data_IF_029573904483
#
_entry.id   IF_029573904483
#
_cell.length_a   1.000
_cell.length_b   1.000
_cell.length_c   1.000
_cell.angle_alpha   90.00
_cell.angle_beta   90.00
_cell.angle_gamma   90.00
#
_symmetry.space_group_name_H-M   'P 1'
#
loop_
_entity.id
_entity.type
_entity.pdbx_description
1 polymer ?
#
# COMPACT_ATOMS: atom_id res chain seq x y z
N UNK A 1 -22.72 -1.88 -16.75
CA UNK A 1 -21.55 -1.86 -15.51
C UNK A 1 -20.38 -1.75 -16.04
N UNK A 2 -19.35 -0.81 -15.33
CA UNK A 2 -18.47 -0.27 -15.35
C UNK A 2 -17.03 -1.27 -15.87
N UNK A 3 -16.98 -2.45 -15.26
CA UNK A 3 -15.99 -3.44 -15.26
C UNK A 3 -16.86 -4.67 -15.59
N UNK A 4 -17.49 -4.73 -17.22
CA UNK A 4 -18.85 -6.15 -17.51
C UNK A 4 -18.13 -6.58 -19.89
N UNK A 5 -18.56 -7.67 -19.33
CA UNK A 5 -17.98 -7.97 -20.64
C UNK A 5 -18.34 -7.78 -21.55
N UNK A 6 -19.81 -7.56 -21.84
CA UNK A 6 -20.39 -6.49 -22.61
C UNK A 6 -20.00 -5.03 -23.24
N UNK A 7 -19.20 -4.22 -22.47
CA UNK A 7 -18.22 -3.01 -22.76
C UNK A 7 -16.67 -3.10 -22.57
N UNK A 8 -16.29 -4.88 -22.76
CA UNK A 8 -14.71 -5.00 -23.22
C UNK A 8 -13.74 -4.25 -21.88
N UNK A 9 -14.58 -4.18 -20.45
CA UNK A 9 -13.50 -3.45 -19.75
C UNK A 9 -13.44 -4.70 -18.37
N UNK A 10 -14.00 -5.83 -18.68
CA UNK A 10 -14.15 -7.25 -17.71
C UNK A 10 -12.20 -7.47 -17.96
N UNK A 11 -12.11 -7.08 -16.61
CA UNK A 11 -10.79 -7.71 -15.99
C UNK A 11 -9.97 -8.88 -15.70
N UNK A 12 -11.37 -9.82 -15.64
CA UNK A 12 -11.28 -11.72 -15.05
C UNK A 12 -11.56 -11.14 -13.23
N UNK A 13 -11.47 -12.43 -12.53
CA UNK A 13 -11.45 -12.77 -11.33
C UNK A 13 -9.85 -12.15 -10.58
N UNK A 14 -10.12 -11.52 -9.58
CA UNK A 14 -9.21 -11.28 -8.39
C UNK A 14 -8.37 -12.71 -8.28
N UNK A 15 -6.96 -12.74 -8.43
CA UNK A 15 -6.37 -13.83 -7.58
C UNK A 15 -6.09 -14.16 -6.06
N UNK A 16 -6.55 -14.83 -5.32
CA UNK A 16 -6.32 -14.76 -3.97
C UNK A 16 -5.40 -13.59 -3.35
N UNK A 17 -4.32 -13.80 -3.56
CA UNK A 17 -3.02 -13.43 -3.14
C UNK A 17 -3.38 -11.91 -3.33
N UNK A 18 -3.98 -11.56 -4.27
CA UNK A 18 -4.23 -9.80 -4.55
C UNK A 18 -5.54 -9.30 -4.40
N UNK A 19 -6.11 -10.23 -3.03
CA UNK A 19 -7.46 -9.91 -2.79
C UNK A 19 -7.31 -8.45 -1.16
N UNK A 20 -8.34 -8.07 -1.36
CA UNK A 20 -7.84 -7.22 0.48
C UNK A 20 -6.67 -7.02 0.61
N UNK A 21 -5.92 -6.46 -0.60
CA UNK A 21 -4.83 -5.68 0.41
C UNK A 21 -5.03 -4.26 -0.06
N UNK A 22 -4.72 -3.69 1.78
CA UNK A 22 -4.12 -2.33 1.76
C UNK A 22 -4.08 -1.19 0.86
N UNK A 23 -3.82 0.08 1.23
CA UNK A 23 -3.49 0.39 0.48
C UNK A 23 -1.73 0.60 0.33
N UNK A 24 -1.65 0.57 1.74
CA UNK A 24 -0.47 0.36 1.53
C UNK A 24 0.58 -0.95 1.07
N UNK A 25 -0.38 -2.01 1.71
CA UNK A 25 0.45 -3.31 1.08
C UNK A 25 0.99 -3.02 -0.29
N UNK A 26 -0.27 -2.82 -1.65
CA UNK A 26 -0.31 -1.98 -2.95
C UNK A 26 0.92 -1.41 -3.01
N UNK A 27 1.05 -0.46 -2.48
CA UNK A 27 2.37 0.69 -2.25
C UNK A 27 3.56 -0.30 -1.85
N UNK A 28 4.03 -1.27 -1.39
CA UNK A 28 4.87 -2.24 -1.18
C UNK A 28 4.82 -3.25 -2.64
N UNK A 29 4.04 -3.55 -3.03
CA UNK A 29 3.93 -4.57 -4.33
C UNK A 29 4.25 -3.83 -5.59
N UNK A 30 4.10 -2.29 -5.21
CA UNK A 30 4.32 -1.39 -6.56
C UNK A 30 5.68 -1.45 -7.49
N UNK A 31 5.96 -1.70 -8.64
CA UNK A 31 7.19 -1.18 -9.59
C UNK A 31 7.07 0.17 -9.39
N UNK A 32 6.00 1.18 -9.66
CA UNK A 32 5.81 2.34 -9.73
C UNK A 32 4.96 3.01 -8.51
N UNK A 33 5.69 4.18 -7.52
CA UNK A 33 4.71 4.74 -6.76
C UNK A 33 4.83 6.19 -6.77
N UNK A 34 3.89 6.70 -6.41
CA UNK A 34 3.85 8.26 -6.21
C UNK A 34 4.80 8.39 -5.05
N UNK A 35 5.69 9.56 -5.46
CA UNK A 35 6.88 9.68 -4.08
C UNK A 35 6.42 10.46 -3.12
N UNK A 36 4.88 11.14 -2.84
CA UNK A 36 4.53 11.53 -1.74
C UNK A 36 2.90 11.62 -2.00
N UNK A 37 3.04 10.55 -0.89
CA UNK A 37 1.14 10.20 -0.32
C UNK A 37 0.57 10.51 0.97
N UNK A 38 -0.06 11.73 0.98
CA UNK A 38 -0.74 12.45 2.41
C UNK A 38 -2.05 11.66 2.87
N UNK A 39 -2.28 11.16 3.70
CA UNK A 39 -2.62 10.85 4.78
C UNK A 39 -3.65 11.80 5.56
N UNK A 40 -4.05 12.83 5.67
CA UNK A 40 -5.02 13.12 6.88
C UNK A 40 -6.19 13.04 6.73
N UNK A 41 -5.97 11.97 8.36
CA UNK A 41 -7.34 11.70 8.74
C UNK A 41 -7.89 11.92 9.73
N UNK A 42 -9.71 12.53 10.04
CA UNK A 42 -10.39 13.24 10.63
C UNK A 42 -10.95 12.59 11.35
N UNK A 43 -12.19 12.54 12.75
CA UNK A 43 -13.34 11.72 12.87
C UNK A 43 -14.27 12.80 12.18
N UNK A 44 -15.13 12.23 11.92
CA UNK A 44 -16.35 13.06 10.75
C UNK A 44 -17.51 13.39 12.12
N UNK A 45 -18.25 14.09 11.95
CA UNK A 45 -19.25 14.49 12.53
C UNK A 45 -19.92 13.21 13.38
N UNK A 46 -21.01 12.22 12.40
CA UNK A 46 -21.16 11.09 12.38
C UNK A 46 -20.22 10.09 13.10
N UNK A 47 -18.94 10.00 13.42
CA UNK A 47 -17.78 8.96 14.06
C UNK A 47 -17.54 8.40 12.91
N UNK A 48 -17.34 9.33 11.72
CA UNK A 48 -16.75 7.97 10.53
C UNK A 48 -15.45 9.06 10.61
N UNK A 49 -14.30 7.97 10.01
CA UNK A 49 -12.86 8.26 9.31
C UNK A 49 -13.48 8.87 8.45
N UNK A 50 -13.04 9.99 8.05
CA UNK A 50 -13.11 10.85 6.61
C UNK A 50 -11.48 11.41 6.01
N UNK A 51 -11.21 11.12 4.96
CA UNK A 51 -9.54 11.49 4.58
C UNK A 51 -10.30 12.84 3.94
N UNK A 52 -9.45 14.30 4.39
CA UNK A 52 -9.24 15.17 3.80
C UNK A 52 -8.64 16.10 3.59
N UNK A 53 -7.95 15.89 2.27
CA UNK A 53 -6.75 16.59 2.10
C UNK A 53 -6.52 17.53 0.35
N UNK A 54 -5.55 18.68 0.17
CA UNK A 54 -5.16 19.04 -1.23
C UNK A 54 -4.73 17.27 -1.62
N UNK A 55 -4.40 17.68 -2.90
CA UNK A 55 -4.47 17.30 -3.56
C UNK A 55 -3.08 18.16 -5.03
N UNK A 56 -1.88 17.88 -4.90
CA UNK A 56 -0.78 18.47 -5.56
C UNK A 56 0.11 17.80 -6.18
N UNK A 57 -0.25 18.09 -7.71
CA UNK A 57 0.90 17.59 -8.97
C UNK A 57 1.81 18.12 -9.01
N UNK A 58 2.89 17.28 -8.66
CA UNK A 58 4.15 18.37 -9.12
C UNK A 58 4.45 17.77 -10.39
N UNK A 59 5.37 18.64 -11.45
CA UNK A 59 5.91 17.82 -12.52
C UNK A 59 6.80 16.48 -11.80
N UNK A 60 6.73 15.60 -12.51
CA UNK A 60 7.46 14.21 -11.86
C UNK A 60 8.53 13.72 -12.76
N UNK A 61 9.74 13.89 -12.33
CA UNK A 61 10.81 13.04 -13.26
C UNK A 61 10.57 11.63 -13.01
N UNK A 62 10.25 10.53 -14.01
CA UNK A 62 9.88 9.29 -13.67
C UNK A 62 11.05 8.63 -13.58
N UNK A 63 11.57 8.09 -12.75
CA UNK A 63 12.67 6.54 -12.82
C UNK A 63 12.78 5.52 -13.41
N UNK A 64 13.39 5.30 -13.22
CA UNK A 64 13.43 3.60 -13.64
C UNK A 64 12.33 3.07 -12.72
N UNK A 65 11.95 2.00 -13.13
CA UNK A 65 10.95 0.95 -12.52
C UNK A 65 11.86 0.10 -10.98
N UNK A 66 11.17 0.27 -9.99
CA UNK A 66 11.64 -0.60 -8.75
C UNK A 66 11.72 -2.31 -9.24
N UNK A 67 13.11 -2.73 -8.54
CA UNK A 67 13.63 -4.28 -9.27
C UNK A 67 13.86 -4.68 -7.97
N UNK A 68 13.61 -4.18 -6.69
CA UNK A 68 13.62 -4.69 -5.27
C UNK A 68 12.37 -4.48 -4.78
N UNK A 69 11.77 -5.69 -4.01
CA UNK A 69 10.67 -5.57 -3.65
C UNK A 69 10.22 -6.36 -2.65
N UNK A 70 9.31 -6.00 -1.50
CA UNK A 70 8.85 -4.72 -1.04
C UNK A 70 10.23 -3.52 -0.59
N UNK A 71 10.00 -2.50 -0.98
CA UNK A 71 10.95 -1.34 -0.88
C UNK A 71 11.51 -1.65 0.55
N UNK A 72 12.57 -1.23 0.97
CA UNK A 72 13.83 -1.02 2.40
C UNK A 72 12.46 -0.20 2.85
N UNK A 73 12.70 -0.54 4.26
CA UNK A 73 11.59 0.53 4.99
C UNK A 73 11.97 1.96 5.34
N UNK A 74 13.15 2.03 5.08
CA UNK A 74 13.75 3.37 5.31
C UNK A 74 13.55 4.22 3.86
N UNK A 75 13.14 3.73 2.88
CA UNK A 75 12.59 3.94 1.18
C UNK A 75 11.21 4.74 1.79
N UNK A 76 10.70 3.45 2.07
CA UNK A 76 9.06 3.68 2.54
C UNK A 76 8.52 4.88 3.32
N UNK A 77 9.56 4.97 4.20
CA UNK A 77 9.59 6.62 5.21
C UNK A 77 9.74 7.74 4.42
N UNK A 78 10.39 8.11 3.73
CA UNK A 78 10.39 8.96 3.21
C UNK A 78 9.51 9.00 1.83
N UNK A 79 8.86 8.13 1.57
CA UNK A 79 7.86 8.27 0.82
C UNK A 79 6.14 8.72 1.24
N UNK A 80 6.35 8.31 2.57
CA UNK A 80 4.80 8.02 3.25
C UNK A 80 4.88 8.81 4.92
N UNK A 81 3.71 9.76 4.91
CA UNK A 81 3.63 10.78 6.12
C UNK A 81 2.22 10.18 6.11
N UNK A 82 2.22 9.86 7.80
CA UNK A 82 1.09 9.35 8.31
C UNK A 82 0.47 10.56 9.43
N UNK A 83 -0.25 11.65 9.36
CA UNK A 83 -0.63 12.43 10.20
C UNK A 83 -2.19 12.17 11.15
N UNK A 84 -2.14 11.76 11.78
CA UNK A 84 -3.52 11.20 12.55
C UNK A 84 -3.83 12.46 13.76
N UNK A 85 -4.63 13.38 13.23
CA UNK A 85 -4.99 14.74 13.81
C UNK A 85 -6.73 13.90 14.34
N UNK A 86 -6.57 13.91 16.07
CA UNK A 86 -7.34 13.75 17.36
C UNK A 86 -7.79 14.90 18.44
N UNK A 87 -8.26 14.89 19.14
CA UNK A 87 -8.34 15.30 20.19
C UNK A 87 -7.27 14.77 21.19
N UNK A 88 -7.26 16.16 22.19
CA UNK A 88 -5.85 15.84 23.29
C UNK A 88 -6.22 14.47 24.02
N UNK A 89 -7.40 14.06 24.13
CA UNK A 89 -8.00 12.76 24.66
C UNK A 89 -7.83 11.50 23.98
N UNK A 90 -7.81 11.85 22.82
CA UNK A 90 -8.16 10.43 21.90
C UNK A 90 -6.88 9.77 21.73
N UNK A 91 -6.77 8.85 21.93
CA UNK A 91 -5.95 7.75 22.28
C UNK A 91 -5.77 7.21 20.73
N UNK A 92 -4.50 6.71 19.86
CA UNK A 92 -5.05 6.10 18.70
C UNK A 92 -4.64 4.87 19.10
N UNK A 93 -5.44 3.35 18.91
CA UNK A 93 -5.46 2.15 19.28
C UNK A 93 -5.30 1.45 17.88
N UNK A 94 -4.75 0.21 18.20
CA UNK A 94 -4.76 -0.91 16.78
C UNK A 94 -6.14 -0.96 16.44
N UNK A 95 -7.37 -1.06 17.04
CA UNK A 95 -8.31 -0.80 16.87
C UNK A 95 -9.22 0.32 15.72
N UNK A 96 -8.65 1.48 15.63
CA UNK A 96 -8.57 2.80 15.79
C UNK A 96 -8.09 2.61 13.71
N UNK A 97 -6.58 2.01 14.23
CA UNK A 97 -5.73 1.74 12.64
C UNK A 97 -6.11 0.72 12.00
N UNK A 98 -6.88 -0.36 12.24
CA UNK A 98 -7.06 -1.78 11.47
C UNK A 98 -8.75 -1.12 10.69
N UNK A 99 -9.24 0.21 11.00
CA UNK A 99 -10.41 0.68 10.28
C UNK A 99 -9.59 2.12 9.10
N UNK A 100 -7.86 1.93 8.85
CA UNK A 100 -7.74 2.80 8.18
C UNK A 100 -6.92 1.80 6.80
N UNK A 101 -6.38 2.31 5.78
CA UNK A 101 -6.07 1.67 5.09
C UNK A 101 -4.42 1.59 5.58
N UNK A 102 -3.54 2.13 6.60
CA UNK A 102 -2.56 2.16 6.61
C UNK A 102 -1.45 1.05 7.60
N UNK A 103 -2.91 -0.14 7.35
CA UNK A 103 -1.74 -1.21 8.08
C UNK A 103 -1.91 -1.90 6.55
N UNK A 104 0.05 -2.49 7.49
CA UNK A 104 0.49 -3.55 6.29
C UNK A 104 0.55 -4.58 7.17
N UNK A 105 0.01 -6.24 6.44
CA UNK A 105 0.30 -7.92 6.95
C UNK A 105 1.54 -8.31 6.03
N UNK A 106 2.77 -8.47 6.72
CA UNK A 106 4.46 -9.04 5.84
C UNK A 106 3.98 -9.90 5.29
N UNK A 107 2.86 -11.18 5.39
CA UNK A 107 2.70 -11.94 4.85
C UNK A 107 1.83 -11.77 3.58
N UNK A 108 0.77 -11.11 3.84
CA UNK A 108 -0.04 -10.70 2.28
C UNK A 108 0.95 -10.16 1.25
N UNK A 109 2.22 -9.05 1.76
CA UNK A 109 3.11 -8.80 0.84
C UNK A 109 3.92 -10.20 0.17
N UNK A 110 3.95 -10.25 0.98
CA UNK A 110 5.22 -12.24 0.60
C UNK A 110 4.16 -12.80 -0.22
N UNK A 111 3.22 -13.31 -0.14
CA UNK A 111 2.45 -14.00 -0.90
C UNK A 111 2.06 -13.25 -2.42
N UNK A 112 1.37 -11.87 -2.32
CA UNK A 112 1.22 -11.26 -3.35
C UNK A 112 1.89 -11.22 -4.12
N UNK A 113 3.49 -10.82 -3.75
CA UNK A 113 4.73 -10.67 -4.57
C UNK A 113 5.00 -12.07 -5.21
N UNK A 114 5.34 -13.27 -4.11
CA UNK A 114 5.18 -14.49 -4.96
C UNK A 114 4.31 -14.76 -6.13
N UNK A 115 3.46 -14.34 -5.80
CA UNK A 115 2.33 -14.66 -7.17
C UNK A 115 2.41 -13.90 -8.17
N UNK A 116 3.04 -12.75 -8.03
CA UNK A 116 3.01 -11.84 -9.37
C UNK A 116 4.97 -12.14 -9.44
N UNK A 117 5.29 -12.60 -9.24
CA UNK A 117 6.88 -12.87 -9.87
C UNK A 117 6.38 -14.37 -11.03
N UNK A 118 5.71 -15.02 -10.52
CA UNK A 118 5.10 -16.30 -11.06
C UNK A 118 4.31 -15.77 -12.66
N UNK A 119 3.39 -15.21 -11.94
CA UNK A 119 2.32 -14.97 -12.90
C UNK A 119 2.35 -13.59 -14.27
N UNK A 120 3.26 -12.50 -13.31
CA UNK A 120 3.49 -11.32 -14.19
C UNK A 120 4.86 -11.17 -14.79
N UNK A 121 4.81 -11.18 -16.23
CA UNK A 121 6.01 -10.79 -16.45
C UNK A 121 7.10 -9.80 -16.12
N UNK A 122 6.22 -8.67 -15.62
CA UNK A 122 6.88 -7.22 -15.27
C UNK A 122 7.53 -7.70 -13.79
N UNK A 123 7.07 -8.80 -13.15
CA UNK A 123 7.76 -8.70 -11.91
C UNK A 123 8.79 -10.47 -11.94
N UNK A 124 9.51 -10.80 -12.95
CA UNK A 124 9.96 -11.67 -13.30
C UNK A 124 11.83 -11.74 -12.96
N UNK A 125 12.04 -10.18 -12.95
CA UNK A 125 13.46 -9.65 -12.26
C UNK A 125 13.46 -9.69 -10.73
N UNK A 126 12.66 -9.83 -10.06
CA UNK A 126 12.47 -9.91 -8.60
C UNK A 126 13.26 -11.02 -7.99
N UNK A 127 14.44 -10.64 -7.03
CA UNK A 127 14.92 -12.04 -6.45
C UNK A 127 14.73 -12.02 -5.18
N UNK A 128 14.03 -13.46 -4.63
CA UNK A 128 13.37 -14.15 -3.60
C UNK A 128 14.22 -13.53 -2.45
N UNK A 129 15.50 -13.80 -2.53
CA UNK A 129 16.39 -13.13 -1.03
C UNK A 129 16.22 -12.02 -0.90
N UNK A 130 16.63 -11.48 -1.54
CA UNK A 130 15.73 -9.53 -1.32
C UNK A 130 15.12 -9.62 -1.27
N UNK A 131 13.81 -9.91 -1.59
CA UNK A 131 12.27 -9.81 -1.19
C UNK A 131 12.44 -10.32 0.23
N UNK A 132 12.67 -11.39 0.52
CA UNK A 132 12.53 -12.14 1.79
C UNK A 132 13.08 -11.06 3.06
N UNK A 133 14.27 -10.88 2.70
CA UNK A 133 15.27 -10.20 3.74
C UNK A 133 14.56 -8.67 4.14
N UNK A 134 14.17 -8.30 3.02
CA UNK A 134 13.49 -6.42 2.80
C UNK A 134 12.53 -7.14 3.85
N UNK A 135 11.31 -7.57 3.04
CA UNK A 135 10.46 -8.00 4.11
C UNK A 135 10.35 -8.34 5.62
N UNK A 136 11.18 -9.00 5.85
CA UNK A 136 11.61 -9.20 7.52
C UNK A 136 11.82 -8.10 8.43
N UNK A 137 11.96 -6.91 7.97
CA UNK A 137 12.01 -5.36 8.35
C UNK A 137 10.55 -4.99 8.61
N UNK A 138 9.41 -5.50 8.03
CA UNK A 138 7.95 -5.17 8.24
C UNK A 138 7.94 -5.74 9.23
N UNK A 139 6.99 -5.06 9.92
CA UNK A 139 6.06 -5.56 11.14
C UNK A 139 4.94 -6.33 10.51
N UNK A 140 4.91 -7.58 11.46
CA UNK A 140 3.40 -8.77 11.25
C UNK A 140 2.11 -8.33 10.83
N UNK A 141 1.69 -7.82 11.72
CA UNK A 141 0.69 -6.75 11.23
C UNK A 141 1.20 -5.42 12.29
N UNK A 142 0.87 -4.46 11.30
CA UNK A 142 1.17 -2.89 12.16
C UNK A 142 1.54 -1.85 10.85
N UNK A 143 1.71 -0.56 11.49
CA UNK A 143 2.45 0.80 10.35
C UNK A 143 3.61 0.21 10.43
N UNK A 144 4.11 0.70 9.09
CA UNK A 144 5.69 0.53 8.68
C UNK A 144 6.22 1.86 9.04
N UNK A 145 5.99 2.11 10.40
CA UNK A 145 7.02 3.06 10.86
C UNK A 145 8.06 2.46 12.11
#
# INVERSE_FOLDING_TARGET
>A
PLCSYANGTWIGTLPEELQDLSFLEEQCIARARSTKCMFKLELGPSGQYASRGNVCIFPQEPGPLATCLPPPLTELHDEICVILVGSPNTEVTIDTLTKTPLLIRRSRIIEALKWLKLHNPLYSDLELCAMESNAASYPEHGIPI
#
